data_IF_208147828633
#
_entry.id   IF_208147828633
#
_cell.length_a   1.000
_cell.length_b   1.000
_cell.length_c   1.000
_cell.angle_alpha   90.00
_cell.angle_beta   90.00
_cell.angle_gamma   90.00
#
_symmetry.space_group_name_H-M   'P 1'
#
loop_
_entity.id
_entity.type
_entity.pdbx_description
1 polymer ?
#
# COMPACT_ATOMS: atom_id res chain seq x y z
N UNK A 1 -8.17 12.23 -17.45
CA UNK A 1 -7.38 11.13 -16.29
C UNK A 1 -8.59 11.10 -15.70
N UNK A 2 -8.46 9.33 -15.27
CA UNK A 2 -9.26 8.82 -13.91
C UNK A 2 -8.12 8.68 -12.37
N UNK A 3 -8.63 8.50 -11.95
CA UNK A 3 -8.28 8.03 -10.19
C UNK A 3 -9.27 7.31 -9.82
N UNK A 4 -8.64 5.61 -9.81
CA UNK A 4 -8.83 4.33 -8.79
C UNK A 4 -8.42 3.77 -7.99
N UNK A 5 -9.14 2.49 -7.46
CA UNK A 5 -8.44 2.11 -6.76
C UNK A 5 -8.75 0.84 -6.71
N UNK A 6 -9.09 0.32 -7.71
CA UNK A 6 -9.34 -1.17 -8.43
C UNK A 6 -8.17 -2.41 -8.80
N UNK A 7 -8.46 -3.02 -9.34
CA UNK A 7 -7.54 -4.34 -9.90
C UNK A 7 -6.99 -3.44 -10.77
N UNK A 8 -6.14 -4.07 -11.63
CA UNK A 8 -5.52 -3.59 -12.94
C UNK A 8 -6.16 -4.41 -13.74
N UNK A 9 -6.92 -5.74 -13.67
CA UNK A 9 -8.00 -6.52 -14.37
C UNK A 9 -9.10 -5.41 -14.83
N UNK A 10 -9.76 -4.66 -13.66
CA UNK A 10 -10.50 -3.47 -13.36
C UNK A 10 -10.62 -2.66 -14.43
N UNK A 11 -9.61 -1.88 -13.67
CA UNK A 11 -9.04 -0.58 -14.78
C UNK A 11 -8.81 -0.75 -16.32
N UNK A 12 -8.80 -2.19 -16.90
CA UNK A 12 -8.08 -2.63 -18.62
C UNK A 12 -9.81 -2.72 -18.75
N UNK A 13 -10.49 -2.93 -17.74
CA UNK A 13 -12.11 -3.60 -18.22
C UNK A 13 -12.81 -1.88 -18.39
N UNK A 14 -12.28 -1.07 -17.55
CA UNK A 14 -12.76 0.42 -17.67
C UNK A 14 -12.25 1.56 -18.61
N UNK A 15 -11.41 1.16 -19.03
CA UNK A 15 -10.67 1.86 -19.65
C UNK A 15 -11.19 1.68 -21.73
N UNK A 16 -11.63 0.34 -21.58
CA UNK A 16 -12.56 -0.20 -22.83
C UNK A 16 -13.84 0.45 -22.87
N UNK A 17 -14.50 0.58 -21.99
CA UNK A 17 -15.48 1.28 -22.00
C UNK A 17 -15.46 2.62 -22.17
N UNK A 18 -14.85 3.85 -21.73
CA UNK A 18 -14.45 5.20 -21.36
C UNK A 18 -12.75 5.23 -22.33
N UNK A 19 -13.74 5.50 -23.46
CA UNK A 19 -12.35 6.15 -24.35
C UNK A 19 -11.85 7.49 -24.29
N UNK A 20 -12.58 8.61 -24.06
CA UNK A 20 -12.15 9.62 -23.18
C UNK A 20 -11.51 10.16 -22.80
N UNK A 21 -11.43 8.96 -21.78
CA UNK A 21 -10.18 9.22 -20.68
C UNK A 21 -8.67 8.60 -20.95
N UNK A 22 -7.45 9.93 -21.13
CA UNK A 22 -6.45 9.92 -21.29
C UNK A 22 -5.53 8.98 -20.85
N UNK A 23 -5.38 8.77 -19.15
CA UNK A 23 -4.97 8.36 -18.03
C UNK A 23 -5.35 8.00 -16.92
N UNK A 24 -4.82 7.00 -16.54
CA UNK A 24 -5.23 6.48 -15.18
C UNK A 24 -4.66 6.34 -14.60
N UNK A 25 -4.70 6.76 -13.02
CA UNK A 25 -4.11 6.70 -11.83
C UNK A 25 -4.65 5.44 -11.25
N UNK A 26 -3.96 4.34 -11.12
CA UNK A 26 -4.54 2.88 -10.92
C UNK A 26 -3.89 2.95 -9.12
N UNK A 27 -4.47 1.77 -8.38
CA UNK A 27 -3.90 1.73 -6.89
C UNK A 27 -4.76 0.10 -6.52
N UNK A 28 -5.01 -0.14 -5.31
CA UNK A 28 -4.76 -1.51 -4.89
C UNK A 28 -3.89 -2.88 -5.60
N UNK A 29 -3.77 -2.61 -6.14
CA UNK A 29 -2.38 -4.05 -6.96
C UNK A 29 -0.94 -3.49 -5.85
N UNK A 30 -0.37 -3.53 -5.10
CA UNK A 30 1.00 -3.30 -4.00
C UNK A 30 1.92 -3.36 -5.17
N UNK A 31 2.14 -3.12 -6.64
CA UNK A 31 3.64 -3.53 -7.63
C UNK A 31 3.33 -2.01 -8.20
N UNK A 32 4.65 -1.43 -8.36
CA UNK A 32 4.63 -0.77 -9.21
C UNK A 32 4.43 -1.19 -10.79
N UNK A 33 3.58 -0.75 -11.79
CA UNK A 33 3.24 -1.16 -12.88
C UNK A 33 2.73 0.35 -13.55
N UNK A 34 3.30 0.47 -15.00
CA UNK A 34 2.69 1.07 -16.40
C UNK A 34 2.74 0.14 -17.06
N UNK A 35 1.04 0.01 -17.30
CA UNK A 35 0.73 -0.59 -18.55
C UNK A 35 -1.05 0.18 -19.44
N UNK A 36 -0.84 -0.52 -20.32
CA UNK A 36 -1.61 0.22 -21.27
C UNK A 36 -2.94 -0.68 -21.65
N UNK A 37 -4.21 0.29 -22.08
CA UNK A 37 -5.36 -0.45 -22.76
C UNK A 37 -5.68 0.18 -23.56
N UNK A 38 -5.08 0.01 -25.20
CA UNK A 38 -5.32 0.73 -26.26
C UNK A 38 -4.64 1.83 -26.21
N UNK A 39 -4.81 3.26 -25.77
CA UNK A 39 -3.49 4.03 -26.13
C UNK A 39 -3.91 4.97 -25.14
N UNK A 40 -4.33 4.63 -23.60
CA UNK A 40 -4.39 5.01 -22.40
C UNK A 40 -3.44 4.14 -21.81
N UNK A 41 -2.26 5.12 -20.82
CA UNK A 41 -1.68 4.63 -19.79
C UNK A 41 -2.46 4.27 -18.39
N UNK A 42 -2.30 3.09 -17.07
CA UNK A 42 -2.37 2.83 -16.43
C UNK A 42 -1.58 2.69 -15.65
N UNK A 43 -1.17 3.74 -14.61
CA UNK A 43 -0.01 3.53 -13.81
C UNK A 43 -0.24 3.32 -11.81
N UNK A 44 0.20 2.12 -11.73
CA UNK A 44 -0.05 1.87 -10.65
C UNK A 44 1.84 2.08 -9.59
N UNK A 45 1.51 2.65 -8.36
CA UNK A 45 2.87 3.06 -7.69
C UNK A 45 3.45 2.62 -6.91
N UNK A 46 3.04 1.14 -6.42
CA UNK A 46 4.03 0.45 -5.46
C UNK A 46 3.19 0.57 -4.35
N UNK A 47 3.44 0.10 -3.44
CA UNK A 47 3.05 -0.12 -1.90
C UNK A 47 4.03 0.81 -0.88
N UNK A 48 3.52 1.08 0.20
CA UNK A 48 4.41 1.48 1.12
C UNK A 48 5.25 3.07 1.26
N UNK A 49 5.01 3.70 0.29
CA UNK A 49 5.94 4.95 -0.19
C UNK A 49 7.14 4.74 -0.84
N UNK A 50 7.48 2.78 -1.24
CA UNK A 50 8.70 2.87 -1.85
C UNK A 50 9.00 3.32 -3.25
N UNK A 51 8.10 3.54 -3.64
CA UNK A 51 7.96 4.25 -5.51
C UNK A 51 7.04 5.40 -5.40
N UNK A 52 7.78 5.98 -6.23
CA UNK A 52 7.07 7.19 -6.61
C UNK A 52 6.77 7.35 -7.37
N UNK A 53 5.85 7.91 -8.83
CA UNK A 53 5.99 8.07 -10.01
C UNK A 53 5.74 9.44 -10.51
N UNK A 54 6.38 10.10 -11.22
CA UNK A 54 6.45 11.23 -12.10
C UNK A 54 5.37 11.31 -13.12
N UNK A 55 4.46 11.73 -13.09
CA UNK A 55 3.79 11.60 -14.85
C UNK A 55 4.21 13.16 -14.80
N UNK A 56 4.32 13.41 -16.89
CA UNK A 56 4.04 14.44 -17.02
C UNK A 56 3.54 14.57 -18.34
N UNK A 57 2.64 15.46 -18.18
CA UNK A 57 1.48 15.45 -19.16
C UNK A 57 1.91 16.66 -20.59
N UNK A 58 1.99 16.61 -21.74
CA UNK A 58 1.63 17.39 -22.69
C UNK A 58 0.02 17.73 -23.13
N UNK A 59 -0.27 18.73 -22.95
CA UNK A 59 -1.89 19.09 -23.76
C UNK A 59 -1.26 19.56 -25.10
N UNK A 60 -2.10 19.52 -25.50
CA UNK A 60 -2.76 20.30 -26.84
C UNK A 60 -4.10 19.60 -27.80
N UNK A 61 -3.93 20.24 -28.95
CA UNK A 61 -5.29 19.40 -29.79
C UNK A 61 -5.43 18.49 -30.08
N UNK A 62 -5.99 17.41 -29.19
CA UNK A 62 -5.48 16.13 -29.34
C UNK A 62 -5.57 15.19 -27.66
N UNK A 63 -5.27 13.77 -28.40
CA UNK A 63 -4.65 13.06 -26.91
C UNK A 63 -3.20 13.74 -26.39
N UNK A 64 -3.08 13.94 -25.01
CA UNK A 64 -2.52 14.42 -24.47
C UNK A 64 -1.17 12.87 -24.45
N UNK A 65 0.56 13.77 -24.54
CA UNK A 65 1.57 12.83 -24.52
C UNK A 65 1.95 12.90 -23.13
N UNK A 66 2.06 11.80 -22.71
CA UNK A 66 2.40 10.49 -21.28
C UNK A 66 3.96 10.42 -21.01
N UNK A 67 4.30 10.99 -20.31
CA UNK A 67 6.04 10.50 -19.66
C UNK A 67 5.76 10.26 -18.19
N UNK A 68 6.23 8.82 -17.93
CA UNK A 68 6.03 8.52 -16.80
C UNK A 68 7.96 8.21 -16.44
N UNK A 69 8.15 8.48 -14.80
CA UNK A 69 9.50 7.78 -14.32
C UNK A 69 9.28 7.41 -13.12
N UNK A 70 9.60 6.06 -12.95
CA UNK A 70 9.95 5.44 -11.66
C UNK A 70 11.02 6.70 -10.39
N UNK A 71 10.30 6.61 -9.72
CA UNK A 71 11.72 6.71 -8.65
C UNK A 71 11.43 6.08 -7.47
N UNK A 72 12.60 5.29 -7.22
CA UNK A 72 12.51 4.74 -6.03
C UNK A 72 12.82 5.77 -4.75
N UNK A 73 12.14 4.84 -3.53
CA UNK A 73 12.20 6.30 -2.33
C UNK A 73 13.37 4.98 -1.67
N UNK A 74 14.64 5.81 -1.30
CA UNK A 74 15.65 5.01 -0.80
C UNK A 74 16.08 6.12 0.71
N UNK A 75 16.82 5.69 1.46
CA UNK A 75 17.72 6.64 2.57
C UNK A 75 18.77 7.34 1.70
N UNK A 76 18.71 7.33 0.42
CA UNK A 76 19.69 8.16 -0.72
C UNK A 76 18.58 9.84 -0.15
N UNK A 77 17.30 10.03 -0.40
CA UNK A 77 16.70 10.62 -0.20
C UNK A 77 16.37 11.31 1.50
N UNK A 78 17.13 12.61 1.59
CA UNK A 78 17.14 13.34 2.82
C UNK A 78 15.41 13.49 2.97
N UNK A 79 15.39 13.28 4.41
CA UNK A 79 13.83 13.86 4.70
C UNK A 79 13.82 15.26 5.38
N UNK A 80 12.76 15.89 4.89
CA UNK A 80 12.34 16.96 5.13
C UNK A 80 12.07 17.30 6.72
N UNK A 81 12.91 18.12 7.00
CA UNK A 81 12.78 18.66 8.79
C UNK A 81 11.33 18.50 9.38
N UNK A 82 10.69 19.51 8.79
CA UNK A 82 9.58 20.00 8.93
C UNK A 82 8.62 18.72 9.04
N UNK A 83 8.69 17.77 7.93
CA UNK A 83 7.73 17.15 8.41
C UNK A 83 8.31 15.56 9.53
N UNK A 84 9.96 15.80 9.65
CA UNK A 84 10.39 14.88 9.95
C UNK A 84 9.44 15.28 11.64
N UNK A 85 9.62 16.31 11.81
CA UNK A 85 9.10 16.61 13.74
C UNK A 85 7.28 16.82 13.16
N UNK A 86 6.60 16.16 12.62
CA UNK A 86 5.17 15.86 12.39
C UNK A 86 5.28 14.18 12.41
N UNK A 87 5.92 13.65 11.27
CA UNK A 87 6.12 11.83 11.71
C UNK A 87 6.82 11.50 13.26
N UNK A 88 7.52 12.81 14.17
CA UNK A 88 8.17 12.14 15.63
C UNK A 88 6.82 11.93 16.30
N UNK A 89 6.31 13.60 16.45
CA UNK A 89 4.87 13.67 17.00
C UNK A 89 4.17 12.32 16.96
N UNK A 90 3.76 11.68 15.81
CA UNK A 90 2.85 10.58 15.85
C UNK A 90 3.38 9.45 16.32
N UNK A 91 4.89 9.26 15.97
CA UNK A 91 5.48 8.06 16.64
C UNK A 91 5.49 8.41 17.90
N UNK A 92 5.74 9.15 18.80
CA UNK A 92 5.63 9.51 20.39
C UNK A 92 4.29 9.04 20.50
N UNK A 93 3.22 9.63 19.98
CA UNK A 93 1.86 9.17 20.57
C UNK A 93 1.64 8.02 20.39
N UNK A 94 1.78 7.38 19.31
CA UNK A 94 1.39 5.93 18.82
C UNK A 94 2.08 4.77 19.67
N UNK A 95 3.36 5.23 20.24
CA UNK A 95 4.57 4.24 21.17
C UNK A 95 3.83 3.95 22.17
N UNK A 96 3.08 5.45 23.06
CA UNK A 96 2.55 5.71 24.21
C UNK A 96 1.32 5.00 24.09
N UNK A 97 0.28 4.58 23.31
CA UNK A 97 -0.82 3.65 23.13
C UNK A 97 -0.31 2.48 22.59
N UNK A 98 0.57 1.91 22.42
CA UNK A 98 1.54 0.46 22.11
C UNK A 98 1.50 0.07 23.21
N UNK A 99 1.88 0.90 24.53
CA UNK A 99 2.45 0.54 25.72
C UNK A 99 0.95 0.00 26.84
N UNK A 100 0.19 0.75 26.40
CA UNK A 100 -0.96 0.57 26.95
C UNK A 100 -1.27 -1.19 27.49
N UNK A 101 -0.96 -1.63 28.16
CA UNK A 101 -1.37 -2.89 28.86
C UNK A 101 -3.04 -3.26 28.28
N UNK A 102 -3.00 -4.34 27.76
CA UNK A 102 -4.74 -4.64 26.92
C UNK A 102 -5.02 -5.96 27.71
N UNK A 103 -4.60 -6.54 28.38
CA UNK A 103 -5.19 -8.12 28.93
C UNK A 103 -3.88 -8.63 29.65
N UNK A 104 -3.87 -9.49 30.67
CA UNK A 104 -3.05 -10.28 31.44
C UNK A 104 -3.26 -11.72 31.10
N UNK A 105 -2.54 -12.59 30.53
CA UNK A 105 -2.43 -14.17 30.42
C UNK A 105 -2.61 -14.83 31.94
N UNK A 106 -3.26 -15.39 32.51
CA UNK A 106 -3.02 -16.38 33.50
C UNK A 106 -2.04 -17.47 33.28
N UNK A 107 -1.93 -18.08 31.51
CA UNK A 107 -1.40 -19.03 31.45
C UNK A 107 -0.14 -18.50 30.61
N UNK A 108 0.93 -19.22 30.86
CA UNK A 108 2.42 -19.26 29.52
C UNK A 108 1.23 -19.65 28.12
N UNK A 109 2.06 -18.49 26.93
CA UNK A 109 1.76 -18.35 26.26
C UNK A 109 3.19 -18.97 25.40
N UNK A 110 3.45 -20.02 24.79
CA UNK A 110 4.53 -20.37 24.21
C UNK A 110 4.84 -20.16 22.68
N UNK A 111 5.57 -19.06 22.82
CA UNK A 111 5.74 -18.87 21.28
C UNK A 111 7.02 -19.49 20.28
N UNK A 112 7.44 -20.34 21.22
CA UNK A 112 8.79 -20.56 20.42
C UNK A 112 8.90 -21.60 19.62
N UNK A 113 9.51 -21.51 18.14
CA UNK A 113 9.62 -22.38 16.99
C UNK A 113 9.30 -23.86 17.27
N UNK A 114 9.51 -24.83 18.66
CA UNK A 114 9.85 -25.77 18.36
C UNK A 114 8.51 -26.30 19.22
N UNK A 115 7.49 -24.86 19.92
CA UNK A 115 6.44 -25.50 20.06
C UNK A 115 5.08 -25.01 19.38
N UNK A 116 5.33 -24.32 18.69
CA UNK A 116 4.20 -24.09 17.66
C UNK A 116 4.52 -24.37 16.03
N UNK A 117 5.56 -25.33 15.67
CA UNK A 117 5.29 -25.83 14.68
C UNK A 117 5.53 -27.59 14.57
N UNK A 118 5.41 -28.07 16.07
CA UNK A 118 5.84 -29.08 15.92
C UNK A 118 4.61 -29.77 16.57
N UNK A 119 3.52 -29.15 17.28
CA UNK A 119 2.43 -29.52 18.25
C UNK A 119 1.44 -28.63 18.41
N UNK A 120 0.17 -28.65 18.83
CA UNK A 120 -0.98 -27.53 19.25
C UNK A 120 0.17 -26.77 20.00
N UNK A 121 -0.53 -25.45 20.16
CA UNK A 121 -0.04 -24.31 20.90
C UNK A 121 -1.06 -23.63 21.31
N UNK A 122 -1.27 -23.48 22.90
CA UNK A 122 -2.37 -22.28 23.20
C UNK A 122 -2.25 -21.33 22.40
N UNK A 123 -1.20 -20.31 22.30
CA UNK A 123 -0.84 -19.61 21.40
C UNK A 123 -1.62 -19.24 19.74
N UNK A 124 -1.62 -20.58 19.30
CA UNK A 124 -1.71 -20.66 17.78
C UNK A 124 -3.29 -20.55 17.98
N UNK A 125 -4.01 -21.08 18.98
CA UNK A 125 -5.40 -21.64 19.61
C UNK A 125 -5.77 -20.21 19.86
N UNK A 126 -5.66 -19.28 20.75
CA UNK A 126 -5.77 -18.24 20.87
C UNK A 126 -5.88 -16.84 19.98
N UNK A 127 -4.99 -16.95 18.85
CA UNK A 127 -5.32 -16.03 18.01
C UNK A 127 -6.25 -16.33 17.03
N UNK A 128 -6.52 -17.84 16.54
CA UNK A 128 -7.42 -18.29 15.72
C UNK A 128 -8.68 -17.92 15.99
N UNK A 129 -9.27 -18.35 16.98
CA UNK A 129 -10.13 -17.72 17.83
C UNK A 129 -10.67 -16.17 17.88
N UNK A 130 -9.45 -15.67 18.03
CA UNK A 130 -9.59 -13.96 17.81
C UNK A 130 -10.02 -13.67 16.50
N UNK A 131 -9.38 -14.64 15.35
CA UNK A 131 -9.67 -13.70 14.11
C UNK A 131 -10.87 -14.40 13.74
N UNK A 132 -11.44 -15.78 14.02
CA UNK A 132 -12.63 -16.28 13.95
C UNK A 132 -13.76 -15.29 14.40
N UNK A 133 -13.33 -14.72 15.61
CA UNK A 133 -14.64 -13.79 16.53
C UNK A 133 -14.81 -12.16 15.39
N UNK A 134 -13.61 -11.76 14.68
CA UNK A 134 -13.14 -10.77 13.98
C UNK A 134 -13.86 -10.58 12.60
N UNK A 135 -14.08 -12.21 12.04
CA UNK A 135 -14.69 -12.25 10.85
C UNK A 135 -16.10 -11.90 10.99
#
# INVERSE_FOLDING_TARGET
IALSHMRECSDIAFVAEAPDVDVVLSGHDHFWKLTWAHETPILTSGTDFRQMSLVKLWCGDGKPSVKVEQIIITSDVNEDPAMKEVVDSYEAALGAKLCKEICVSLHELDVRTEAVRTAESAVGNFITDVMKKSL
#
